data_IF_685240811905
#
_entry.id   IF_685240811905
#
_cell.length_a   1.000
_cell.length_b   1.000
_cell.length_c   1.000
_cell.angle_alpha   90.00
_cell.angle_beta   90.00
_cell.angle_gamma   90.00
#
_symmetry.space_group_name_H-M   'P 1'
#
loop_
_entity.id
_entity.type
_entity.pdbx_description
1 polymer ?
#
# COMPACT_ATOMS: atom_id res chain seq x y z
N UNK A 1 -25.56 26.92 0.24
CA UNK A 1 -24.71 25.50 0.43
C UNK A 1 -23.68 26.00 1.65
N UNK A 2 -23.81 26.10 2.80
CA UNK A 2 -22.89 25.68 3.20
C UNK A 2 -22.22 24.14 3.35
N UNK A 3 -21.46 23.94 3.63
CA UNK A 3 -20.40 22.18 4.08
C UNK A 3 -20.30 22.65 5.43
N UNK A 4 -20.99 22.19 6.11
CA UNK A 4 -19.23 21.99 7.17
C UNK A 4 -18.92 20.60 7.39
N UNK A 5 -18.10 20.52 7.79
CA UNK A 5 -17.40 19.42 7.89
C UNK A 5 -16.75 19.14 9.81
N UNK A 6 -16.97 18.19 10.23
CA UNK A 6 -17.01 17.66 11.70
C UNK A 6 -15.35 18.08 11.68
N UNK A 7 -14.69 18.31 12.34
CA UNK A 7 -13.31 18.75 12.53
C UNK A 7 -12.62 17.27 12.95
N UNK A 8 -13.21 16.26 13.69
CA UNK A 8 -13.05 15.08 13.21
C UNK A 8 -12.53 13.96 12.02
N UNK A 9 -13.46 14.39 11.12
CA UNK A 9 -13.25 13.60 9.40
C UNK A 9 -12.24 14.35 8.52
N UNK A 10 -12.00 15.79 8.77
CA UNK A 10 -10.92 16.41 8.37
C UNK A 10 -9.55 15.75 8.60
N UNK A 11 -9.32 15.56 9.53
CA UNK A 11 -8.02 15.02 10.43
C UNK A 11 -8.25 13.91 9.59
N UNK A 12 -8.95 12.43 9.95
CA UNK A 12 -9.37 11.75 9.14
C UNK A 12 -8.89 11.46 7.82
N UNK A 13 -9.59 12.61 7.12
CA UNK A 13 -9.26 12.87 6.05
C UNK A 13 -8.05 13.29 5.21
N UNK A 14 -7.37 13.66 5.99
CA UNK A 14 -6.14 14.48 5.76
C UNK A 14 -5.13 12.93 5.91
N UNK A 15 -4.96 12.32 7.13
CA UNK A 15 -4.37 11.08 7.67
C UNK A 15 -4.39 9.78 6.14
N UNK A 16 -5.83 9.81 5.65
CA UNK A 16 -6.00 9.05 4.33
C UNK A 16 -5.27 9.52 3.31
N UNK A 17 -4.93 10.71 3.36
CA UNK A 17 -4.27 11.36 1.94
C UNK A 17 -2.89 10.74 2.13
N UNK A 18 -2.43 11.11 3.24
CA UNK A 18 -0.96 10.67 3.84
C UNK A 18 -0.69 8.88 3.40
N UNK A 19 -1.46 8.28 4.47
CA UNK A 19 -1.50 6.77 3.83
C UNK A 19 -1.73 6.59 2.54
N UNK A 20 -2.51 7.19 1.29
CA UNK A 20 -2.65 6.61 0.28
C UNK A 20 -0.85 7.11 -0.26
N UNK A 21 -0.46 8.49 -0.20
CA UNK A 21 0.62 8.67 -0.98
C UNK A 21 1.80 7.97 -0.08
N UNK A 22 2.06 7.80 1.20
CA UNK A 22 3.02 6.28 1.40
C UNK A 22 2.49 5.25 0.80
N UNK A 23 1.45 5.12 0.52
CA UNK A 23 1.36 3.46 0.14
C UNK A 23 1.33 3.60 -1.53
N UNK A 24 1.70 4.51 -2.33
CA UNK A 24 1.37 4.99 -3.73
C UNK A 24 3.09 4.70 -3.68
N UNK A 25 3.97 5.15 -3.30
CA UNK A 25 5.65 5.70 -2.84
C UNK A 25 6.06 3.90 -2.60
N UNK A 26 5.22 3.35 -1.67
CA UNK A 26 5.70 2.35 -1.47
C UNK A 26 5.43 1.02 -2.33
N UNK A 27 4.41 1.09 -3.35
CA UNK A 27 4.17 -0.01 -4.08
C UNK A 27 4.87 0.51 -5.69
N UNK A 28 5.02 1.82 -5.72
CA UNK A 28 6.29 2.04 -6.82
C UNK A 28 7.66 2.05 -6.45
N UNK A 29 8.00 1.84 -5.49
CA UNK A 29 9.14 0.87 -5.06
C UNK A 29 8.72 -0.35 -5.13
N UNK A 30 8.40 -1.29 -5.47
CA UNK A 30 7.71 -2.33 -5.11
C UNK A 30 7.89 -2.98 -7.11
N UNK A 31 7.86 -2.44 -7.65
CA UNK A 31 7.78 -2.62 -8.86
C UNK A 31 8.61 -3.46 -9.59
N UNK A 32 10.03 -3.57 -8.80
CA UNK A 32 10.79 -4.62 -9.54
C UNK A 32 10.93 -5.66 -8.66
N UNK A 33 11.68 -6.61 -8.93
CA UNK A 33 11.94 -7.68 -7.75
C UNK A 33 13.53 -7.43 -7.19
N UNK A 34 13.49 -6.20 -7.03
CA UNK A 34 15.01 -5.81 -6.77
C UNK A 34 15.14 -6.21 -5.20
N UNK A 35 14.04 -5.95 -4.25
CA UNK A 35 13.92 -7.23 -3.12
C UNK A 35 14.64 -7.97 -3.14
N UNK A 36 14.15 -9.11 -3.60
CA UNK A 36 14.43 -10.18 -3.93
C UNK A 36 15.60 -10.57 -4.40
N UNK A 37 16.32 -10.21 -5.45
CA UNK A 37 17.41 -9.91 -5.89
C UNK A 37 18.62 -9.65 -4.83
N UNK A 38 18.11 -8.45 -4.41
CA UNK A 38 19.30 -8.11 -2.74
C UNK A 38 19.14 -9.00 -1.89
N UNK A 39 17.94 -9.92 -1.70
CA UNK A 39 17.99 -10.92 -0.19
C UNK A 39 18.85 -11.98 -0.56
N UNK A 40 19.05 -12.61 -2.28
CA UNK A 40 19.58 -13.48 -2.55
C UNK A 40 20.62 -13.81 -3.33
N UNK A 41 21.61 -12.97 -3.15
CA UNK A 41 23.00 -12.09 -3.55
C UNK A 41 23.05 -12.13 -4.52
N UNK A 42 21.80 -11.69 -5.81
CA UNK A 42 22.54 -11.45 -7.51
C UNK A 42 21.55 -11.96 -7.79
N UNK A 43 21.62 -11.56 -9.04
CA UNK A 43 20.25 -11.70 -10.06
C UNK A 43 19.79 -10.62 -10.78
N UNK A 44 19.39 -11.03 -11.88
CA UNK A 44 18.63 -9.59 -12.47
C UNK A 44 17.34 -9.02 -12.67
N UNK A 45 17.32 -7.67 -12.17
CA UNK A 45 16.44 -6.35 -11.58
C UNK A 45 15.88 -6.52 -12.88
N UNK A 46 14.26 -7.40 -12.64
CA UNK A 46 13.27 -7.30 -13.62
C UNK A 46 11.70 -6.70 -13.30
N UNK A 47 11.24 -6.24 -14.25
CA UNK A 47 10.20 -5.47 -13.96
C UNK A 47 8.77 -6.20 -13.17
N UNK A 48 8.11 -6.19 -12.45
CA UNK A 48 7.31 -7.31 -11.84
C UNK A 48 5.46 -6.83 -11.75
N UNK A 49 5.88 -5.51 -11.76
CA UNK A 49 4.15 -4.82 -11.60
C UNK A 49 4.40 -3.55 -12.48
N UNK A 50 3.41 -3.90 -13.50
CA UNK A 50 3.15 -2.81 -14.64
C UNK A 50 2.31 -1.88 -14.33
N UNK A 51 0.93 -2.20 -13.70
CA UNK A 51 0.04 -1.25 -12.95
C UNK A 51 -0.71 -1.45 -11.84
N UNK A 52 -1.24 -0.85 -10.99
CA UNK A 52 -2.00 -0.62 -10.06
C UNK A 52 -3.28 0.33 -9.44
N UNK A 53 -3.76 -0.28 -8.75
CA UNK A 53 -4.73 0.67 -8.51
C UNK A 53 -5.10 0.32 -6.76
N UNK A 54 -5.26 2.02 -5.81
CA UNK A 54 -5.55 1.58 -4.48
C UNK A 54 -7.09 1.73 -4.45
N UNK A 55 -7.70 0.34 -4.37
CA UNK A 55 -9.20 1.18 -4.62
C UNK A 55 -10.02 0.91 -3.26
N UNK A 56 -9.07 1.08 -2.15
CA UNK A 56 -9.73 1.17 -0.78
C UNK A 56 -8.72 1.85 0.36
N UNK A 57 -8.72 2.87 0.99
CA UNK A 57 -8.07 3.29 2.55
C UNK A 57 -8.99 3.64 3.39
N UNK A 58 -9.16 2.56 4.19
CA UNK A 58 -9.73 2.43 5.68
C UNK A 58 -9.15 2.79 6.66
N UNK A 59 -9.39 3.93 7.40
CA UNK A 59 -9.16 4.18 8.92
C UNK A 59 -8.98 2.90 10.01
N UNK A 60 -8.56 2.06 10.56
CA UNK A 60 -8.86 1.12 11.63
C UNK A 60 -8.40 1.48 12.95
N UNK A 61 -7.67 2.43 12.92
CA UNK A 61 -7.40 2.52 14.92
C UNK A 61 -6.63 4.06 14.60
N UNK A 62 -6.14 4.37 16.02
CA UNK A 62 -5.10 5.58 16.52
C UNK A 62 -4.94 4.73 17.32
N UNK A 63 -3.26 5.16 18.30
CA UNK A 63 -2.62 4.68 19.00
C UNK A 63 -1.47 5.55 19.16
N UNK A 64 -2.07 6.75 20.12
CA UNK A 64 -0.86 7.92 20.31
C UNK A 64 -0.09 8.59 19.02
N UNK A 65 0.95 8.56 18.40
CA UNK A 65 0.72 8.92 17.47
C UNK A 65 1.40 8.06 16.12
N UNK A 66 0.72 6.94 16.45
CA UNK A 66 0.86 5.86 15.39
C UNK A 66 -0.76 5.76 14.80
N UNK A 67 -0.99 5.83 13.68
CA UNK A 67 -2.10 5.40 13.03
C UNK A 67 -2.69 4.67 12.06
N UNK A 68 -3.50 3.69 11.82
CA UNK A 68 -3.42 2.28 11.10
C UNK A 68 -4.07 2.67 9.95
N UNK A 69 -3.78 1.76 8.71
CA UNK A 69 -4.72 2.03 7.61
C UNK A 69 -4.83 0.22 7.16
N UNK A 70 -6.56 -0.01 6.50
CA UNK A 70 -6.33 -1.34 5.84
C UNK A 70 -6.78 -0.52 4.17
N UNK A 71 -4.91 -0.95 3.55
CA UNK A 71 -5.21 -0.60 2.01
C UNK A 71 -5.81 -1.98 1.44
N UNK A 72 -7.07 -1.74 0.74
CA UNK A 72 -6.88 -2.71 -0.58
C UNK A 72 -6.67 -2.40 -1.94
N UNK A 73 -6.29 -3.10 -2.52
CA UNK A 73 -5.42 -2.51 -3.87
C UNK A 73 -5.81 -3.96 -4.84
N UNK A 74 -5.91 -3.13 -6.03
CA UNK A 74 -5.42 -4.04 -7.44
C UNK A 74 -4.19 -3.98 -8.14
N UNK A 75 -3.13 -5.52 -8.38
CA UNK A 75 -1.99 -4.92 -8.95
C UNK A 75 -2.29 -6.03 -10.63
N UNK A 76 -1.43 -5.19 -11.47
CA UNK A 76 -1.28 -6.09 -12.64
C UNK A 76 0.22 -6.24 -12.93
N UNK A 77 0.37 -7.56 -12.49
CA UNK A 77 1.66 -8.49 -12.61
C UNK A 77 2.31 -8.55 -13.91
N UNK A 78 2.89 -8.67 -14.20
CA UNK A 78 3.95 -9.88 -15.33
C UNK A 78 4.24 -10.95 -15.00
N UNK A 79 4.05 -11.88 -16.34
CA UNK A 79 3.61 -13.54 -16.59
C UNK A 79 4.14 -14.43 -15.44
N UNK A 80 6.13 -13.54 -15.65
CA UNK A 80 7.02 -14.09 -14.52
C UNK A 80 6.85 -13.85 -13.21
N UNK A 81 5.82 -12.96 -12.41
CA UNK A 81 6.11 -12.76 -11.39
C UNK A 81 5.03 -13.30 -10.42
N UNK A 82 5.68 -14.42 -9.34
CA UNK A 82 5.37 -15.38 -8.83
C UNK A 82 5.38 -14.52 -7.29
N UNK A 83 5.58 -13.61 -6.96
CA UNK A 83 5.91 -12.56 -5.91
C UNK A 83 4.42 -12.11 -5.58
N UNK A 84 3.96 -11.43 -6.90
CA UNK A 84 3.10 -10.84 -6.02
C UNK A 84 1.72 -12.11 -6.14
N UNK A 85 1.70 -12.93 -7.03
CA UNK A 85 0.52 -13.92 -6.57
C UNK A 85 0.56 -14.53 -5.17
N UNK A 86 1.71 -14.98 -4.58
CA UNK A 86 1.26 -14.69 -3.21
C UNK A 86 0.67 -13.94 -2.22
N UNK A 87 -0.13 -14.97 -1.28
CA UNK A 87 -0.72 -14.17 0.05
C UNK A 87 -2.31 -14.34 -0.40
N UNK A 88 -2.80 -12.78 -0.01
CA UNK A 88 -4.41 -12.55 -0.22
C UNK A 88 -4.43 -11.87 -1.86
N UNK A 89 -5.95 -11.93 -2.56
CA UNK A 89 -6.33 -11.43 -3.62
C UNK A 89 -6.55 -12.71 -4.37
N UNK A 90 -7.34 -12.22 -5.45
CA UNK A 90 -7.84 -13.80 -6.51
C UNK A 90 -7.23 -13.04 -8.09
N UNK A 91 -6.90 -13.94 -8.50
CA UNK A 91 -6.65 -14.17 -10.26
C UNK A 91 -7.89 -13.35 -10.80
N UNK A 92 -7.37 -12.57 -11.62
CA UNK A 92 -8.22 -11.88 -12.27
C UNK A 92 -7.64 -11.99 -14.18
N UNK A 93 -8.65 -10.90 -15.17
CA UNK A 93 -8.29 -11.28 -16.03
C UNK A 93 -6.71 -10.44 -16.59
N UNK A 94 -6.24 -10.73 -17.44
CA UNK A 94 -4.87 -10.22 -18.30
C UNK A 94 -3.68 -9.91 -16.66
N UNK A 95 -3.67 -10.76 -16.17
CA UNK A 95 -2.82 -10.79 -14.95
C UNK A 95 -2.97 -9.79 -13.82
N UNK A 96 -4.05 -9.32 -13.57
CA UNK A 96 -4.24 -8.82 -12.63
C UNK A 96 -4.80 -9.70 -11.59
N UNK A 97 -4.45 -9.40 -10.69
CA UNK A 97 -4.80 -9.69 -8.85
C UNK A 97 -5.57 -8.70 -8.56
N UNK A 98 -6.86 -9.46 -8.44
CA UNK A 98 -7.55 -8.26 -7.40
C UNK A 98 -8.17 -8.20 -5.83
N UNK A 99 -8.00 -7.61 -5.23
CA UNK A 99 -8.36 -7.30 -3.88
C UNK A 99 -7.28 -7.83 -2.99
N UNK A 100 -6.07 -7.08 -3.10
CA UNK A 100 -5.37 -7.62 -2.34
C UNK A 100 -5.47 -6.46 -1.11
N UNK A 101 -4.75 -6.58 0.10
CA UNK A 101 -5.26 -5.89 1.06
C UNK A 101 -3.28 -6.14 2.32
N UNK A 102 -3.61 -4.63 2.63
CA UNK A 102 -2.43 -4.61 3.74
C UNK A 102 -2.70 -3.84 4.51
N UNK A 103 -2.29 -4.11 5.98
CA UNK A 103 -2.62 -2.98 7.18
C UNK A 103 -1.14 -1.81 6.90
N UNK A 104 -1.37 -0.83 7.18
CA UNK A 104 -0.32 -0.10 6.85
C UNK A 104 -0.16 0.60 8.63
N UNK A 105 1.03 0.63 9.34
CA UNK A 105 1.11 1.45 10.73
C UNK A 105 2.19 2.86 10.00
N UNK A 106 1.13 3.56 10.56
CA UNK A 106 2.16 4.95 9.89
C UNK A 106 2.33 6.07 11.55
N UNK A 107 3.83 6.10 10.97
CA UNK A 107 4.20 6.80 12.43
C UNK A 107 4.29 8.53 12.19
N UNK A 108 4.33 9.72 12.83
CA UNK A 108 4.85 10.70 12.82
C UNK A 108 5.84 10.71 13.38
N UNK A 109 7.15 11.28 12.97
CA UNK A 109 8.29 11.69 13.87
C UNK A 109 9.12 13.31 13.15
N UNK A 110 8.68 14.00 14.17
CA UNK A 110 9.14 15.59 14.18
C UNK A 110 7.76 15.76 12.73
N UNK A 111 8.42 16.16 11.53
CA UNK A 111 7.10 16.54 10.91
C UNK A 111 6.96 16.04 9.61
N UNK A 112 7.86 14.71 9.43
CA UNK A 112 7.18 13.71 8.62
C UNK A 112 6.77 12.54 9.32
N UNK A 113 5.80 12.28 8.36
CA UNK A 113 5.09 11.00 8.42
C UNK A 113 5.88 9.56 7.55
N UNK A 114 5.60 8.41 7.97
CA UNK A 114 6.38 7.06 7.65
C UNK A 114 5.58 5.70 7.75
N UNK A 115 6.04 5.16 6.78
CA UNK A 115 5.41 3.54 7.17
C UNK A 115 6.21 3.05 7.87
N UNK A 116 5.64 2.40 8.92
CA UNK A 116 6.57 1.75 10.41
C UNK A 116 6.79 0.51 9.87
N UNK A 117 5.17 0.07 9.57
CA UNK A 117 4.69 -1.82 9.41
C UNK A 117 3.57 -1.91 8.39
N UNK A 118 3.86 -3.11 7.52
CA UNK A 118 2.85 -3.40 6.72
C UNK A 118 2.25 -4.81 7.11
N UNK A 119 1.28 -4.85 6.85
CA UNK A 119 1.12 -6.49 7.69
C UNK A 119 -0.34 -6.91 6.67
N UNK A 120 -0.57 -8.26 6.55
CA UNK A 120 -1.61 -8.84 5.67
C UNK A 120 -2.85 -9.55 7.27
N UNK A 121 -2.26 -9.12 8.73
CA UNK A 121 -3.23 -9.57 9.58
C UNK A 121 -2.78 -11.21 10.02
#
# INVERSE_FOLDING_TARGET
MILYYLLGEIIKNEKKKIAISLFDEYINNMRTNWQYVKNNGGGTVVLTLTDYRITEAKFEKQEGNRFTFLMTYDIKCTDESNYWRAGNGKDGEDNWIIGKFQYIDIVKYKDKYYIDNIYTG
#
